data_IF_359464445481
#
_entry.id   IF_359464445481
#
_cell.length_a   1.000
_cell.length_b   1.000
_cell.length_c   1.000
_cell.angle_alpha   90.00
_cell.angle_beta   90.00
_cell.angle_gamma   90.00
#
_symmetry.space_group_name_H-M   'P 1'
#
loop_
_entity.id
_entity.type
_entity.pdbx_description
1 polymer ?
#
# COMPACT_ATOMS: atom_id res chain seq x y z
N UNK A 1 96.56 89.67 59.51
CA UNK A 1 95.94 89.59 60.65
C UNK A 1 95.20 90.89 61.27
N UNK A 2 93.94 91.20 60.94
CA UNK A 2 92.73 91.98 61.45
C UNK A 2 92.36 93.40 60.75
N UNK A 3 91.49 93.85 60.33
CA UNK A 3 89.64 93.94 60.59
C UNK A 3 89.08 94.61 59.76
N UNK A 4 87.91 94.82 59.56
CA UNK A 4 86.95 95.64 59.12
C UNK A 4 86.11 96.45 58.04
N UNK A 5 85.07 96.10 57.52
CA UNK A 5 83.94 96.86 57.45
C UNK A 5 84.31 98.23 56.32
N UNK A 6 83.21 97.77 55.07
CA UNK A 6 82.18 99.30 55.05
C UNK A 6 81.50 98.50 53.67
N UNK A 7 80.18 98.34 54.31
CA UNK A 7 78.73 98.34 53.35
C UNK A 7 78.52 100.17 52.69
N UNK A 8 78.19 100.83 51.69
CA UNK A 8 76.15 101.29 51.44
C UNK A 8 75.70 100.36 50.24
N UNK A 9 74.48 99.73 50.85
CA UNK A 9 73.12 99.73 50.27
C UNK A 9 73.03 100.70 49.03
N UNK A 10 71.98 100.29 47.97
CA UNK A 10 71.34 100.92 46.92
C UNK A 10 70.54 99.92 46.11
N UNK A 11 69.25 100.10 46.06
CA UNK A 11 67.85 99.66 45.96
C UNK A 11 67.81 98.29 44.62
N UNK A 12 66.72 98.03 44.97
CA UNK A 12 66.42 96.85 43.46
C UNK A 12 65.51 97.52 42.19
N UNK A 13 65.78 97.26 41.07
CA UNK A 13 64.92 97.51 39.77
C UNK A 13 64.27 95.94 39.37
N UNK A 14 62.93 95.93 39.03
CA UNK A 14 62.11 94.94 38.37
C UNK A 14 62.80 95.15 37.33
N UNK A 15 62.48 94.11 36.31
CA UNK A 15 63.40 94.44 34.66
C UNK A 15 61.67 93.77 34.26
N UNK A 16 60.91 94.64 33.51
CA UNK A 16 59.69 94.15 33.13
C UNK A 16 60.52 93.49 31.66
N UNK A 17 59.11 92.14 31.46
CA UNK A 17 59.86 91.28 30.21
C UNK A 17 59.76 91.87 28.54
N UNK A 18 60.37 91.93 27.85
CA UNK A 18 61.03 92.55 26.91
C UNK A 18 60.09 91.73 25.99
N UNK A 19 58.89 92.63 25.07
CA UNK A 19 57.90 92.03 24.20
C UNK A 19 58.75 91.41 22.69
N UNK A 20 58.77 90.21 22.64
CA UNK A 20 59.36 89.44 21.55
C UNK A 20 59.30 90.42 20.36
N UNK A 21 60.08 89.93 19.29
CA UNK A 21 60.42 90.96 18.17
C UNK A 21 59.35 90.09 16.73
N UNK A 22 59.14 89.09 17.34
CA UNK A 22 57.79 88.57 16.60
C UNK A 22 56.80 89.88 16.57
N UNK A 23 56.48 90.66 17.62
CA UNK A 23 55.35 91.27 17.88
C UNK A 23 55.39 92.28 16.59
N UNK A 24 56.62 92.81 16.04
CA UNK A 24 57.33 94.15 15.74
C UNK A 24 57.32 93.75 13.85
N UNK A 25 57.17 92.59 14.02
CA UNK A 25 57.22 92.38 12.08
C UNK A 25 55.31 92.09 11.63
N UNK A 26 54.78 93.47 11.10
CA UNK A 26 54.39 94.14 10.47
C UNK A 26 52.66 93.33 10.22
N UNK A 27 51.64 93.81 10.72
CA UNK A 27 50.07 93.32 10.44
C UNK A 27 49.92 92.81 9.23
N UNK A 28 50.40 92.95 8.21
CA UNK A 28 50.29 92.42 6.65
C UNK A 28 51.10 90.69 7.31
N UNK A 29 51.84 90.31 7.53
CA UNK A 29 52.18 88.80 7.95
C UNK A 29 51.25 88.03 9.15
N UNK A 30 50.80 88.91 10.55
CA UNK A 30 49.94 88.60 10.88
C UNK A 30 48.66 88.31 10.20
N UNK A 31 48.05 89.08 9.27
CA UNK A 31 46.63 88.44 8.61
C UNK A 31 47.07 87.93 7.76
N UNK A 32 47.92 87.20 6.42
CA UNK A 32 48.55 86.71 5.98
C UNK A 32 48.47 85.17 7.03
N UNK A 33 49.00 84.80 7.96
CA UNK A 33 49.00 83.80 9.17
C UNK A 33 47.57 83.33 9.54
N UNK A 34 46.41 84.48 9.74
CA UNK A 34 45.46 84.06 9.89
C UNK A 34 44.45 83.56 9.03
N UNK A 35 44.93 83.83 7.75
CA UNK A 35 43.91 83.69 6.61
C UNK A 35 44.59 82.08 6.05
N UNK A 36 46.18 82.12 6.29
CA UNK A 36 46.64 80.61 6.02
C UNK A 36 45.88 79.63 7.72
N UNK A 37 45.72 79.88 8.51
CA UNK A 37 44.92 79.03 9.88
C UNK A 37 43.60 78.96 9.28
N UNK A 38 42.78 80.43 9.08
CA UNK A 38 41.75 80.00 8.07
C UNK A 38 41.12 78.94 6.92
N UNK A 39 42.28 79.14 6.02
CA UNK A 39 42.33 78.05 4.73
C UNK A 39 42.43 76.59 5.40
N UNK A 40 43.63 76.92 5.99
CA UNK A 40 44.12 75.50 7.02
C UNK A 40 42.83 74.76 7.66
N UNK A 41 41.85 75.16 8.49
CA UNK A 41 40.42 75.29 8.88
C UNK A 41 40.06 74.73 7.95
N UNK A 42 39.32 75.15 6.86
CA UNK A 42 38.55 75.27 5.46
C UNK A 42 38.54 73.80 5.06
N UNK A 43 40.34 73.72 4.51
CA UNK A 43 40.50 72.43 3.71
C UNK A 43 40.23 71.42 5.13
N UNK A 44 40.67 71.38 6.48
CA UNK A 44 40.41 70.05 7.39
C UNK A 44 38.91 69.86 6.93
N UNK A 45 38.08 71.10 7.44
CA UNK A 45 36.65 70.71 7.13
C UNK A 45 35.82 70.22 5.88
N UNK A 46 36.70 70.45 4.77
CA UNK A 46 36.78 69.89 3.07
C UNK A 46 36.48 68.26 3.32
N UNK A 47 38.15 67.94 3.99
CA UNK A 47 38.57 66.87 4.07
C UNK A 47 37.56 66.29 5.53
N UNK A 48 36.75 65.98 6.00
CA UNK A 48 36.75 64.96 7.03
C UNK A 48 34.72 65.17 6.43
N UNK A 49 34.17 66.45 5.40
CA UNK A 49 32.92 65.94 4.97
C UNK A 49 33.86 64.83 3.48
N UNK A 50 34.55 65.26 2.72
CA UNK A 50 35.16 63.76 1.93
C UNK A 50 35.37 62.62 2.56
N UNK A 51 35.94 62.72 3.35
CA UNK A 51 36.15 61.35 4.24
C UNK A 51 34.56 60.82 4.58
N UNK A 52 33.55 61.40 5.53
CA UNK A 52 32.53 61.14 6.01
C UNK A 52 31.53 60.68 4.75
N UNK A 53 31.29 61.24 3.08
CA UNK A 53 30.73 60.94 2.25
C UNK A 53 31.16 59.62 1.49
N UNK A 54 32.72 59.58 1.70
CA UNK A 54 33.14 58.08 1.54
C UNK A 54 32.59 57.33 2.09
N UNK A 55 32.61 57.39 3.00
CA UNK A 55 31.92 56.15 4.64
C UNK A 55 30.49 56.56 4.00
N UNK A 56 29.85 57.16 4.04
CA UNK A 56 28.30 56.49 3.47
C UNK A 56 28.77 56.27 2.65
N UNK A 57 29.13 56.32 1.18
CA UNK A 57 28.67 55.68 -0.02
C UNK A 57 29.33 54.15 0.06
N UNK A 58 30.47 54.02 0.85
CA UNK A 58 30.96 52.76 1.00
C UNK A 58 29.80 51.79 1.73
N UNK A 59 29.16 52.41 2.54
CA UNK A 59 28.06 51.65 3.28
C UNK A 59 26.79 51.60 2.69
N UNK A 60 26.50 52.69 1.64
CA UNK A 60 25.51 52.93 0.68
C UNK A 60 25.73 51.48 -0.01
N UNK A 61 27.33 51.12 -0.86
CA UNK A 61 27.44 50.20 -1.37
C UNK A 61 27.62 48.64 -0.72
N UNK A 62 27.75 48.65 0.46
CA UNK A 62 27.76 47.36 1.09
C UNK A 62 26.80 46.67 1.10
N UNK A 63 25.16 48.29 1.61
CA UNK A 63 23.69 47.79 1.57
C UNK A 63 23.31 47.18 0.10
N UNK A 64 23.57 48.02 -0.95
CA UNK A 64 23.50 47.14 -2.36
C UNK A 64 23.72 45.99 -2.61
N UNK A 65 25.19 45.47 -2.30
CA UNK A 65 26.03 44.10 -2.38
C UNK A 65 24.80 43.18 -1.79
N UNK A 66 24.84 43.39 -0.21
CA UNK A 66 23.67 42.20 0.49
C UNK A 66 22.95 42.40 -0.17
N UNK A 67 21.77 42.98 -0.81
CA UNK A 67 20.15 43.22 -1.32
C UNK A 67 20.40 42.07 -2.57
N UNK A 68 21.76 42.67 -3.76
CA UNK A 68 22.21 41.87 -4.41
C UNK A 68 22.50 40.47 -4.30
N UNK A 69 23.27 39.84 -3.40
CA UNK A 69 23.27 38.58 -3.02
C UNK A 69 22.28 38.13 -2.28
N UNK A 70 20.87 38.79 -1.79
CA UNK A 70 20.00 38.50 -1.19
C UNK A 70 19.26 37.94 -2.10
N UNK A 71 18.86 39.10 -3.35
CA UNK A 71 18.56 38.59 -4.57
C UNK A 71 18.78 37.69 -5.61
N UNK A 72 20.40 37.42 -5.20
CA UNK A 72 20.55 36.55 -6.34
C UNK A 72 20.57 34.76 -5.22
N UNK A 73 20.31 34.96 -4.50
CA UNK A 73 19.78 33.99 -3.26
C UNK A 73 18.09 33.13 -3.66
N UNK A 74 17.68 34.55 -3.90
CA UNK A 74 15.89 34.47 -4.05
C UNK A 74 15.57 33.47 -5.28
N UNK A 75 16.22 34.33 -6.10
CA UNK A 75 16.69 33.70 -7.76
C UNK A 75 16.95 32.36 -7.74
N UNK A 76 18.49 31.88 -7.25
CA UNK A 76 18.52 30.58 -6.89
C UNK A 76 17.04 29.71 -6.64
N UNK A 77 16.64 29.80 -5.49
CA UNK A 77 15.79 29.14 -4.59
C UNK A 77 14.56 28.91 -5.96
N UNK A 78 14.04 30.26 -6.32
CA UNK A 78 13.20 30.22 -8.06
C UNK A 78 13.27 28.86 -8.55
N UNK A 79 14.67 29.26 -8.80
CA UNK A 79 15.05 28.11 -10.31
C UNK A 79 14.92 26.61 -9.16
N UNK A 80 15.40 26.64 -8.38
CA UNK A 80 15.02 25.17 -7.30
C UNK A 80 13.83 24.29 -7.79
N UNK A 81 12.74 25.41 -7.54
CA UNK A 81 11.33 25.36 -7.63
C UNK A 81 10.82 24.88 -8.43
N UNK A 82 11.39 25.48 -9.59
CA UNK A 82 10.80 25.63 -11.09
C UNK A 82 11.65 23.94 -11.33
N UNK A 83 12.71 23.51 -11.20
CA UNK A 83 12.99 22.14 -11.46
C UNK A 83 12.57 21.42 -10.78
N UNK A 84 12.04 21.46 -9.41
CA UNK A 84 11.31 20.45 -8.61
C UNK A 84 9.82 20.30 -9.59
N UNK A 85 9.59 21.29 -9.56
CA UNK A 85 8.34 21.45 -10.08
C UNK A 85 8.03 20.83 -11.56
N UNK A 86 9.06 20.61 -12.49
CA UNK A 86 8.97 20.05 -14.22
C UNK A 86 9.36 18.97 -13.28
N UNK A 87 10.07 18.31 -12.77
CA UNK A 87 10.45 16.64 -11.98
C UNK A 87 8.77 15.82 -12.12
N UNK A 88 7.98 17.10 -11.08
CA UNK A 88 6.68 17.13 -10.53
C UNK A 88 6.01 16.36 -11.93
N UNK A 89 5.81 17.67 -12.82
CA UNK A 89 5.03 17.65 -13.69
C UNK A 89 5.28 16.27 -14.84
N UNK A 90 6.41 15.84 -14.90
CA UNK A 90 7.07 14.74 -15.77
C UNK A 90 6.33 13.38 -14.82
N UNK A 91 6.55 13.36 -13.78
CA UNK A 91 5.91 12.16 -13.25
C UNK A 91 4.04 12.03 -13.18
N UNK A 92 3.68 13.19 -13.53
CA UNK A 92 2.30 13.74 -13.16
C UNK A 92 1.85 13.13 -14.93
N UNK A 93 2.74 13.49 -16.17
CA UNK A 93 2.49 12.91 -17.29
C UNK A 93 2.67 11.47 -17.56
N UNK A 94 3.93 11.11 -16.71
CA UNK A 94 4.03 9.74 -16.87
C UNK A 94 2.83 8.83 -16.12
N UNK A 95 2.89 8.85 -15.54
CA UNK A 95 1.23 8.55 -14.48
C UNK A 95 -0.19 8.63 -15.37
N UNK A 96 -0.23 9.77 -15.97
CA UNK A 96 -1.27 10.00 -16.87
C UNK A 96 -1.32 8.77 -18.08
N UNK A 97 -0.13 8.69 -19.05
CA UNK A 97 0.39 7.66 -19.71
C UNK A 97 0.01 6.35 -19.10
N UNK A 98 0.55 5.94 -18.00
CA UNK A 98 0.14 4.75 -17.64
C UNK A 98 -1.36 4.18 -17.49
N UNK A 99 -1.92 5.77 -16.50
CA UNK A 99 -3.68 4.96 -16.72
C UNK A 99 -4.39 5.10 -17.76
N UNK A 100 -3.62 5.82 -18.93
CA UNK A 100 -4.54 5.77 -20.17
C UNK A 100 -4.54 4.42 -20.99
N UNK A 101 -3.35 3.54 -20.69
CA UNK A 101 -2.79 2.72 -21.02
C UNK A 101 -3.28 1.22 -20.38
N UNK A 102 -3.83 1.53 -18.74
CA UNK A 102 -4.60 0.69 -18.04
C UNK A 102 -6.06 0.76 -18.38
N UNK A 103 -6.88 1.78 -18.72
CA UNK A 103 -8.08 1.91 -19.07
C UNK A 103 -8.02 1.18 -20.96
N UNK A 104 -7.26 1.32 -21.38
CA UNK A 104 -7.38 0.70 -22.28
C UNK A 104 -6.96 -0.91 -22.39
N UNK A 105 -6.10 -1.49 -21.78
CA UNK A 105 -6.48 -2.56 -21.32
C UNK A 105 -7.28 -3.56 -20.70
N UNK A 106 -7.75 -2.41 -19.58
CA UNK A 106 -9.32 -2.98 -18.95
C UNK A 106 -10.59 -3.00 -19.70
N UNK A 107 -10.71 -1.89 -21.12
CA UNK A 107 -11.69 -2.22 -22.08
C UNK A 107 -10.95 -3.45 -22.71
N UNK A 108 -10.34 -3.45 -23.43
CA UNK A 108 -10.11 -4.79 -24.15
C UNK A 108 -10.24 -6.59 -23.03
N UNK A 109 -10.39 -6.29 -21.91
CA UNK A 109 -10.34 -7.64 -21.08
C UNK A 109 -11.68 -7.49 -20.72
N UNK A 110 -12.78 -6.18 -20.96
CA UNK A 110 -14.05 -6.32 -20.63
C UNK A 110 -15.05 -6.83 -22.15
N UNK A 111 -14.46 -6.29 -23.64
CA UNK A 111 -14.75 -6.75 -24.64
C UNK A 111 -14.53 -8.21 -24.88
N UNK A 112 -13.24 -8.79 -24.20
CA UNK A 112 -12.81 -10.38 -24.02
C UNK A 112 -13.51 -11.03 -23.39
N UNK A 113 -14.21 -10.39 -22.24
CA UNK A 113 -14.93 -11.32 -21.21
C UNK A 113 -16.43 -11.04 -21.94
N UNK A 114 -16.88 -10.17 -22.59
CA UNK A 114 -18.39 -9.57 -22.87
C UNK A 114 -18.39 -10.75 -24.39
N UNK A 115 -17.23 -11.22 -25.30
CA UNK A 115 -17.38 -12.00 -26.34
C UNK A 115 -17.46 -13.40 -25.40
N UNK A 116 -16.79 -13.53 -24.41
CA UNK A 116 -16.93 -15.39 -23.47
C UNK A 116 -18.44 -15.55 -23.34
N UNK A 117 -18.92 -14.14 -22.70
CA UNK A 117 -20.47 -14.58 -21.68
C UNK A 117 -20.90 -15.10 -23.13
N UNK A 118 -21.50 -14.19 -24.60
CA UNK A 118 -22.15 -14.39 -25.82
C UNK A 118 -21.89 -15.79 -26.21
N UNK A 119 -20.43 -16.39 -26.14
CA UNK A 119 -20.45 -17.79 -26.57
C UNK A 119 -20.49 -18.93 -25.66
N UNK A 120 -20.50 -18.63 -24.60
CA UNK A 120 -21.26 -19.08 -23.10
C UNK A 120 -22.96 -19.35 -23.23
N UNK A 121 -23.37 -17.90 -23.57
CA UNK A 121 -24.99 -18.18 -23.96
C UNK A 121 -25.24 -19.20 -25.30
N UNK A 122 -24.42 -18.74 -26.15
CA UNK A 122 -24.98 -19.87 -27.38
C UNK A 122 -24.76 -21.05 -26.89
N UNK A 123 -23.81 -21.55 -26.29
CA UNK A 123 -23.31 -23.25 -25.61
C UNK A 123 -24.82 -23.47 -24.37
N UNK A 124 -25.19 -22.81 -24.02
CA UNK A 124 -26.55 -23.19 -23.18
C UNK A 124 -27.37 -23.16 -23.53
N UNK A 125 -27.66 -22.14 -24.88
CA UNK A 125 -29.16 -22.67 -25.83
C UNK A 125 -28.79 -23.68 -27.00
N UNK A 126 -27.67 -24.05 -26.85
CA UNK A 126 -27.28 -25.47 -27.85
C UNK A 126 -27.77 -26.38 -27.07
N UNK A 127 -27.21 -26.59 -26.07
CA UNK A 127 -27.14 -27.45 -24.80
C UNK A 127 -29.03 -27.94 -24.65
N UNK A 128 -29.53 -26.20 -24.14
CA UNK A 128 -31.10 -26.51 -24.33
C UNK A 128 -31.94 -26.95 -25.09
N UNK A 129 -31.63 -26.94 -26.78
CA UNK A 129 -32.04 -27.35 -27.57
C UNK A 129 -31.91 -28.63 -27.92
N UNK A 130 -30.43 -29.33 -27.39
CA UNK A 130 -30.08 -30.79 -27.31
C UNK A 130 -30.61 -31.85 -25.96
N UNK A 131 -31.02 -31.11 -25.18
CA UNK A 131 -32.28 -31.80 -23.83
C UNK A 131 -33.19 -32.02 -23.98
N UNK A 132 -33.98 -30.77 -24.80
CA UNK A 132 -35.25 -31.00 -25.40
C UNK A 132 -35.51 -32.68 -26.47
N UNK A 133 -34.40 -32.18 -27.70
CA UNK A 133 -34.10 -33.39 -28.36
C UNK A 133 -34.35 -34.81 -27.75
N UNK A 134 -33.48 -34.69 -26.89
CA UNK A 134 -33.10 -36.18 -26.03
C UNK A 134 -34.54 -36.64 -24.92
N UNK A 135 -35.00 -35.43 -24.22
CA UNK A 135 -36.60 -35.35 -23.64
C UNK A 135 -37.73 -35.93 -24.85
N UNK A 136 -37.72 -35.72 -25.85
CA UNK A 136 -38.47 -36.26 -26.76
C UNK A 136 -38.67 -37.50 -27.46
N UNK A 137 -37.07 -37.46 -27.56
CA UNK A 137 -36.70 -38.78 -28.04
C UNK A 137 -37.00 -39.90 -26.65
N UNK A 138 -36.76 -39.81 -25.47
CA UNK A 138 -37.13 -40.64 -23.95
C UNK A 138 -38.04 -40.69 -24.53
N UNK A 139 -39.62 -39.93 -24.20
CA UNK A 139 -41.25 -39.75 -24.54
C UNK A 139 -41.56 -40.55 -25.42
N UNK A 140 -40.94 -40.30 -27.21
CA UNK A 140 -41.15 -41.92 -27.49
C UNK A 140 -40.84 -43.03 -27.75
N UNK A 141 -39.38 -43.33 -26.54
CA UNK A 141 -38.88 -44.86 -26.34
C UNK A 141 -39.88 -45.17 -25.43
N UNK A 142 -40.26 -44.74 -24.70
CA UNK A 142 -41.06 -44.80 -22.96
C UNK A 142 -42.58 -44.79 -23.71
N UNK A 143 -43.10 -44.37 -24.93
CA UNK A 143 -44.67 -44.97 -25.56
C UNK A 143 -44.40 -46.13 -26.40
N UNK A 144 -43.23 -46.45 -27.28
CA UNK A 144 -43.04 -47.58 -27.56
C UNK A 144 -42.94 -48.76 -27.15
N UNK A 145 -42.24 -48.98 -25.67
CA UNK A 145 -42.24 -49.98 -25.12
C UNK A 145 -43.60 -50.12 -24.30
N UNK A 146 -44.29 -49.23 -24.32
CA UNK A 146 -45.36 -49.47 -23.89
C UNK A 146 -46.49 -49.95 -24.21
N UNK A 147 -46.18 -49.57 -25.69
CA UNK A 147 -47.21 -50.24 -26.69
C UNK A 147 -46.84 -51.65 -27.07
N UNK A 148 -45.28 -51.78 -26.93
CA UNK A 148 -44.96 -53.25 -26.91
C UNK A 148 -45.37 -53.82 -25.46
N UNK A 149 -45.71 -53.86 -24.34
CA UNK A 149 -45.87 -54.25 -23.61
C UNK A 149 -47.31 -55.02 -23.64
N UNK A 150 -48.23 -54.17 -23.74
CA UNK A 150 -49.15 -54.03 -24.23
C UNK A 150 -49.75 -55.29 -25.44
N UNK A 151 -48.94 -55.53 -26.61
CA UNK A 151 -49.20 -56.26 -27.44
C UNK A 151 -48.41 -57.65 -26.73
N UNK A 152 -47.84 -57.75 -26.12
CA UNK A 152 -47.59 -59.14 -25.16
C UNK A 152 -48.70 -59.40 -24.08
N UNK A 153 -48.72 -58.30 -23.82
CA UNK A 153 -50.37 -58.96 -22.38
C UNK A 153 -51.35 -59.49 -23.34
N UNK A 154 -51.32 -58.55 -24.53
CA UNK A 154 -52.49 -59.30 -25.05
C UNK A 154 -52.33 -60.78 -25.52
N UNK A 155 -51.24 -60.91 -26.54
CA UNK A 155 -50.50 -62.50 -26.66
C UNK A 155 -51.10 -63.22 -25.72
N UNK A 156 -50.36 -62.96 -24.65
CA UNK A 156 -50.38 -64.07 -23.14
C UNK A 156 -51.76 -64.49 -22.78
N UNK A 157 -52.70 -63.21 -22.41
CA UNK A 157 -54.69 -63.59 -22.45
C UNK A 157 -54.94 -64.25 -23.50
N UNK A 158 -54.63 -63.94 -24.42
CA UNK A 158 -55.28 -65.50 -25.60
C UNK A 158 -54.18 -66.85 -25.82
N UNK A 159 -52.84 -66.56 -24.88
CA UNK A 159 -53.16 -67.61 -24.26
C UNK A 159 -53.62 -68.73 -23.47
N UNK A 160 -53.89 -67.91 -22.28
CA UNK A 160 -54.29 -68.13 -20.99
C UNK A 160 -55.81 -68.36 -21.50
N UNK A 161 -56.44 -67.92 -22.17
CA UNK A 161 -58.19 -68.36 -22.68
C UNK A 161 -58.09 -69.99 -23.20
N UNK A 162 -56.95 -70.27 -24.11
CA UNK A 162 -57.38 -71.53 -24.27
C UNK A 162 -56.92 -72.60 -23.19
N UNK A 163 -56.34 -72.81 -21.76
CA UNK A 163 -55.83 -73.22 -20.56
C UNK A 163 -56.92 -72.88 -19.61
N UNK A 164 -57.95 -73.56 -19.45
CA UNK A 164 -59.11 -73.35 -18.09
C UNK A 164 -59.79 -74.88 -17.63
N UNK A 165 -59.13 -75.72 -17.34
CA UNK A 165 -59.56 -76.20 -16.25
C UNK A 165 -59.31 -77.49 -15.24
N UNK A 166 -59.32 -77.93 -14.59
CA UNK A 166 -58.76 -77.32 -12.90
C UNK A 166 -57.69 -78.40 -11.81
N UNK A 167 -57.34 -77.97 -10.96
CA UNK A 167 -57.38 -78.44 -9.49
C UNK A 167 -56.75 -78.15 -8.38
N UNK A 168 -57.07 -78.21 -7.43
CA UNK A 168 -56.86 -78.14 -6.17
C UNK A 168 -55.75 -79.40 -5.23
N UNK A 169 -54.72 -78.96 -4.84
CA UNK A 169 -54.32 -79.89 -3.40
C UNK A 169 -53.44 -79.37 -2.56
N UNK A 170 -53.93 -79.03 -1.69
CA UNK A 170 -53.04 -78.57 -0.23
C UNK A 170 -51.43 -79.84 0.13
N UNK A 171 -50.64 -78.70 0.67
CA UNK A 171 -49.97 -79.04 1.06
C UNK A 171 -48.35 -80.01 1.76
N UNK A 172 -47.31 -80.56 2.61
CA UNK A 172 -46.40 -79.61 3.19
C UNK A 172 -45.66 -80.03 3.06
N UNK A 173 -43.89 -78.72 3.18
CA UNK A 173 -42.79 -79.22 3.55
C UNK A 173 -41.90 -79.23 3.18
N UNK A 174 -40.38 -77.84 2.96
CA UNK A 174 -39.17 -78.57 3.47
C UNK A 174 -38.65 -77.15 4.06
N UNK A 175 -38.60 -77.26 5.38
CA UNK A 175 -36.87 -76.57 6.27
C UNK A 175 -37.53 -74.53 6.67
N UNK A 176 -38.18 -74.53 7.78
CA UNK A 176 -38.08 -73.53 9.23
C UNK A 176 -36.33 -73.11 9.07
N UNK A 177 -36.17 -72.05 9.77
CA UNK A 177 -36.94 -71.32 10.52
C UNK A 177 -36.23 -69.91 10.35
N UNK A 178 -37.33 -68.48 10.68
CA UNK A 178 -37.19 -67.70 10.65
C UNK A 178 -36.11 -66.98 11.58
N UNK A 179 -34.96 -65.53 10.36
CA UNK A 179 -34.24 -64.57 10.76
C UNK A 179 -34.98 -63.59 11.46
N UNK A 180 -34.53 -63.58 12.71
CA UNK A 180 -34.75 -62.48 13.81
C UNK A 180 -34.43 -61.43 13.04
N UNK A 181 -35.67 -60.10 13.26
CA UNK A 181 -35.26 -58.80 13.13
C UNK A 181 -33.79 -58.24 13.82
N UNK A 182 -32.48 -58.08 12.98
CA UNK A 182 -31.36 -57.28 13.15
C UNK A 182 -31.03 -56.96 11.89
N UNK A 183 -31.72 -55.78 12.19
CA UNK A 183 -31.80 -53.85 11.10
C UNK A 183 -29.98 -53.73 11.58
N UNK A 184 -28.93 -54.16 11.06
CA UNK A 184 -27.45 -53.47 10.92
C UNK A 184 -27.42 -52.76 9.40
N UNK A 185 -26.88 -51.68 9.58
CA UNK A 185 -26.02 -50.72 8.11
C UNK A 185 -27.48 -50.31 6.94
N UNK A 186 -28.28 -49.07 7.48
CA UNK A 186 -27.72 -48.09 6.96
C UNK A 186 -26.75 -47.39 7.15
N UNK A 187 -26.17 -47.21 6.03
CA UNK A 187 -25.14 -46.22 5.93
C UNK A 187 -25.34 -44.73 5.88
N UNK A 188 -25.86 -44.53 6.93
CA UNK A 188 -25.95 -43.27 7.73
C UNK A 188 -24.69 -42.32 6.64
N UNK A 189 -25.14 -41.61 6.06
CA UNK A 189 -24.93 -40.69 5.11
C UNK A 189 -25.66 -39.21 5.97
N UNK A 190 -24.96 -38.99 7.51
CA UNK A 190 -25.16 -38.20 8.31
C UNK A 190 -24.93 -36.77 7.87
N UNK A 191 -26.07 -36.03 6.83
CA UNK A 191 -25.40 -34.44 6.39
C UNK A 191 -25.93 -34.16 7.63
N UNK A 192 -24.71 -33.87 8.17
CA UNK A 192 -24.40 -33.60 9.29
C UNK A 192 -25.11 -32.20 8.67
N UNK A 193 -26.60 -31.54 9.20
CA UNK A 193 -27.09 -30.08 9.92
C UNK A 193 -25.80 -29.60 10.85
N UNK A 194 -25.08 -28.84 10.19
CA UNK A 194 -24.27 -27.54 11.04
C UNK A 194 -25.28 -26.98 11.92
N UNK A 195 -24.79 -27.44 13.14
CA UNK A 195 -25.01 -26.79 14.56
C UNK A 195 -24.74 -25.35 14.04
N UNK A 196 -26.08 -24.48 14.13
CA UNK A 196 -25.92 -22.86 14.06
C UNK A 196 -24.79 -22.57 14.91
N UNK A 197 -23.71 -22.11 14.83
CA UNK A 197 -22.57 -21.89 15.76
C UNK A 197 -22.94 -20.22 15.76
N UNK A 198 -23.68 -20.76 17.42
CA UNK A 198 -24.58 -19.02 17.37
C UNK A 198 -23.30 -18.11 18.83
N UNK A 199 -23.32 -16.67 18.46
CA UNK A 199 -22.43 -16.14 19.12
C UNK A 199 -23.59 -14.97 19.25
N UNK A 200 -23.00 -14.20 20.20
CA UNK A 200 -23.07 -12.76 20.98
C UNK A 200 -23.07 -11.69 20.10
N UNK A 201 -24.25 -11.29 19.31
CA UNK A 201 -23.77 -10.31 18.28
C UNK A 201 -24.04 -9.14 18.50
N UNK A 202 -23.15 -8.67 19.50
CA UNK A 202 -23.55 -7.49 20.16
C UNK A 202 -22.35 -6.21 19.22
N UNK A 203 -23.06 -5.38 18.84
CA UNK A 203 -22.03 -4.43 18.12
C UNK A 203 -20.98 -3.67 19.73
N UNK A 204 -21.79 -3.80 20.96
CA UNK A 204 -20.77 -2.94 21.76
C UNK A 204 -19.08 -4.37 22.62
N UNK A 205 -19.48 -5.06 21.50
CA UNK A 205 -18.58 -6.40 21.84
C UNK A 205 -17.52 -6.24 20.97
N UNK A 206 -17.51 -5.97 19.42
CA UNK A 206 -16.81 -5.96 18.35
C UNK A 206 -15.40 -6.38 18.51
N UNK A 207 -14.56 -5.74 19.81
CA UNK A 207 -13.44 -5.53 20.02
C UNK A 207 -13.16 -7.19 20.91
N UNK A 208 -14.48 -7.71 21.55
CA UNK A 208 -14.15 -9.05 22.25
C UNK A 208 -14.06 -10.13 21.28
N UNK A 209 -15.27 -9.95 20.02
CA UNK A 209 -15.66 -10.83 19.73
C UNK A 209 -14.46 -11.07 18.08
N UNK A 210 -13.66 -9.69 18.57
CA UNK A 210 -12.24 -9.74 17.50
C UNK A 210 -11.45 -10.29 17.85
N UNK A 211 -11.22 -10.58 19.28
CA UNK A 211 -10.44 -11.39 20.12
C UNK A 211 -10.38 -12.84 20.02
N UNK A 212 -11.70 -13.49 20.15
CA UNK A 212 -11.97 -14.90 19.99
C UNK A 212 -11.91 -15.27 18.69
N UNK A 213 -12.56 -14.13 17.41
CA UNK A 213 -11.99 -14.78 16.54
C UNK A 213 -10.25 -15.50 15.84
N UNK A 214 -9.70 -14.35 16.89
CA UNK A 214 -7.98 -15.03 16.27
C UNK A 214 -7.62 -15.81 17.63
N UNK A 215 -8.36 -16.02 18.54
CA UNK A 215 -8.43 -17.38 19.05
C UNK A 215 -8.49 -18.38 18.78
N UNK A 216 -9.84 -18.42 18.14
CA UNK A 216 -10.33 -19.49 17.09
C UNK A 216 -9.33 -19.99 15.96
N UNK A 217 -9.15 -18.79 14.86
CA UNK A 217 -8.01 -18.85 14.19
C UNK A 217 -6.70 -19.82 13.91
N UNK A 218 -6.07 -19.05 15.61
CA UNK A 218 -5.33 -19.88 16.24
C UNK A 218 -5.25 -21.50 16.83
N UNK A 219 -6.13 -21.65 16.55
CA UNK A 219 -6.74 -22.87 17.52
C UNK A 219 -7.11 -23.87 16.39
N UNK A 220 -7.01 -22.77 14.90
CA UNK A 220 -7.38 -24.02 13.49
C UNK A 220 -9.20 -23.75 13.56
N UNK A 221 -9.71 -23.72 14.25
CA UNK A 221 -10.85 -23.44 14.31
C UNK A 221 -11.95 -22.79 13.43
N UNK A 222 -11.36 -22.80 12.49
CA UNK A 222 -12.11 -21.76 11.09
C UNK A 222 -13.58 -21.88 10.91
N UNK A 223 -14.23 -22.86 11.14
CA UNK A 223 -15.77 -22.49 11.06
C UNK A 223 -16.22 -21.20 11.89
N UNK A 224 -15.70 -21.71 13.50
CA UNK A 224 -15.87 -20.52 14.43
C UNK A 224 -15.04 -19.63 14.03
N UNK A 225 -13.95 -19.48 13.81
CA UNK A 225 -13.29 -17.68 13.52
C UNK A 225 -13.83 -17.61 12.16
N UNK A 226 -14.55 -18.33 11.12
CA UNK A 226 -14.96 -17.41 10.15
C UNK A 226 -16.56 -16.88 10.29
N UNK A 227 -17.30 -17.55 10.98
CA UNK A 227 -18.68 -16.88 11.46
C UNK A 227 -18.27 -15.52 12.06
N UNK A 228 -17.68 -15.34 13.23
CA UNK A 228 -17.23 -13.94 13.86
C UNK A 228 -16.67 -13.53 12.82
N UNK A 229 -15.36 -13.65 12.25
CA UNK A 229 -14.93 -12.38 10.98
C UNK A 229 -16.15 -12.23 9.74
N UNK A 230 -16.93 -13.18 9.42
CA UNK A 230 -17.99 -12.56 8.33
C UNK A 230 -18.99 -11.58 9.03
N UNK A 231 -19.46 -11.69 10.32
CA UNK A 231 -20.28 -10.67 11.10
C UNK A 231 -18.86 -9.19 11.71
N UNK A 232 -17.80 -9.12 11.73
CA UNK A 232 -17.24 -8.30 11.83
C UNK A 232 -17.02 -7.31 10.43
N UNK A 233 -16.90 -7.91 9.57
CA UNK A 233 -16.76 -7.33 8.04
C UNK A 233 -17.84 -6.95 7.74
N UNK A 234 -19.10 -7.10 8.03
CA UNK A 234 -20.56 -6.99 7.68
C UNK A 234 -20.50 -5.72 8.39
N UNK A 235 -20.09 -5.50 9.46
CA UNK A 235 -19.80 -4.31 10.63
C UNK A 235 -18.90 -3.46 10.10
N UNK A 236 -18.16 -3.22 9.51
CA UNK A 236 -16.71 -3.09 8.90
C UNK A 236 -15.65 -2.84 10.12
N UNK A 237 -15.68 -3.31 10.52
CA UNK A 237 -14.96 -3.28 12.20
C UNK A 237 -13.82 -4.14 11.59
N UNK A 238 -12.30 -2.96 11.59
CA UNK A 238 -10.82 -3.29 12.01
C UNK A 238 -11.11 -3.72 9.91
N UNK A 239 -11.62 -3.29 9.18
CA UNK A 239 -12.10 -4.54 8.10
C UNK A 239 -10.70 -4.81 6.89
N UNK A 240 -9.72 -3.97 7.12
CA UNK A 240 -8.09 -4.75 6.38
C UNK A 240 -7.79 -5.45 7.23
N UNK A 241 -7.87 -5.48 8.49
CA UNK A 241 -7.37 -7.00 8.99
C UNK A 241 -8.10 -7.94 9.21
N UNK A 242 -9.71 -7.77 9.30
CA UNK A 242 -10.68 -9.08 9.42
C UNK A 242 -10.41 -9.76 7.69
N UNK A 243 -10.29 -9.15 6.98
CA UNK A 243 -10.23 -9.52 5.66
C UNK A 243 -8.63 -10.56 5.36
N UNK A 244 -7.51 -9.97 5.95
CA UNK A 244 -6.51 -10.77 5.91
C UNK A 244 -6.67 -11.95 6.89
N UNK A 245 -7.36 -12.07 8.22
CA UNK A 245 -7.49 -13.03 8.72
C UNK A 245 -8.92 -13.94 7.89
N UNK A 246 -9.70 -13.43 7.44
CA UNK A 246 -10.57 -13.99 6.24
C UNK A 246 -9.95 -15.01 5.45
N UNK A 247 -8.63 -14.49 5.14
CA UNK A 247 -7.83 -15.30 3.92
C UNK A 247 -6.48 -16.08 4.72
N UNK A 248 -6.60 -16.08 6.08
CA UNK A 248 -5.81 -17.16 6.91
C UNK A 248 -6.83 -18.25 7.02
N UNK A 249 -7.83 -17.80 7.36
CA UNK A 249 -9.12 -18.90 7.52
C UNK A 249 -9.21 -19.62 5.79
N UNK A 250 -9.26 -19.16 4.83
CA UNK A 250 -9.72 -19.78 3.71
C UNK A 250 -8.21 -20.34 3.08
N UNK A 251 -6.83 -19.73 3.58
CA UNK A 251 -5.84 -20.82 3.27
C UNK A 251 -5.71 -22.21 4.64
N UNK A 252 -6.06 -22.17 5.35
CA UNK A 252 -5.92 -23.13 6.38
C UNK A 252 -7.01 -23.94 6.01
N UNK A 253 -8.01 -23.72 5.21
CA UNK A 253 -9.21 -24.51 5.02
C UNK A 253 -9.09 -25.40 3.45
N UNK A 254 -7.47 -24.76 2.72
CA UNK A 254 -7.23 -25.05 1.62
C UNK A 254 -7.77 -24.22 0.63
N UNK A 255 -8.50 -23.40 0.55
CA UNK A 255 -9.50 -22.81 -0.32
C UNK A 255 -8.78 -21.46 -0.99
N UNK A 256 -7.39 -22.14 -1.98
CA UNK A 256 -6.55 -20.87 -1.97
C UNK A 256 -6.81 -19.90 -3.04
N UNK A 257 -8.03 -20.17 -3.89
CA UNK A 257 -8.47 -19.38 -5.05
C UNK A 257 -8.91 -18.22 -4.12
N UNK A 258 -9.90 -18.29 -2.87
CA UNK A 258 -10.90 -17.94 -2.08
C UNK A 258 -9.76 -16.95 -0.62
N UNK A 259 -8.52 -17.40 -0.50
CA UNK A 259 -7.58 -16.73 0.30
C UNK A 259 -6.95 -15.77 -0.33
N UNK A 260 -6.36 -16.03 -1.75
CA UNK A 260 -6.02 -14.66 -2.69
C UNK A 260 -7.09 -13.46 -2.73
N UNK A 261 -8.21 -14.31 -2.89
CA UNK A 261 -9.58 -13.09 -3.08
C UNK A 261 -8.93 -11.80 -1.51
N UNK A 262 -9.51 -12.60 -0.43
CA UNK A 262 -9.57 -12.05 0.75
C UNK A 262 -7.92 -11.15 0.87
N UNK A 263 -6.82 -11.89 1.11
CA UNK A 263 -5.42 -10.99 0.65
C UNK A 263 -4.79 -10.20 -0.48
N UNK A 264 -5.66 -10.06 -1.10
CA UNK A 264 -5.77 -9.16 -2.22
C UNK A 264 -6.67 -7.64 -1.99
N UNK A 265 -8.14 -8.12 -1.51
CA UNK A 265 -8.93 -7.00 -0.47
C UNK A 265 -8.32 -6.55 0.64
N UNK A 266 -7.67 -7.41 1.81
CA UNK A 266 -6.95 -6.62 2.84
C UNK A 266 -6.16 -5.77 2.32
N UNK A 267 -4.95 -6.11 1.08
CA UNK A 267 -3.51 -5.52 0.63
C UNK A 267 -4.53 -4.05 0.25
N UNK A 268 -5.74 -3.98 -0.50
CA UNK A 268 -6.26 -2.46 -1.16
C UNK A 268 -6.35 -1.67 -0.03
N UNK A 269 -6.65 -2.29 1.22
CA UNK A 269 -7.08 -1.27 2.04
C UNK A 269 -5.73 -0.91 3.15
N UNK A 270 -5.01 -1.52 3.10
CA UNK A 270 -3.08 -1.19 3.75
C UNK A 270 -2.85 -1.93 3.67
N UNK A 271 -1.60 -0.88 2.48
CA UNK A 271 -0.59 -1.64 1.98
C UNK A 271 0.74 -1.76 2.93
N UNK A 272 0.42 -0.96 4.07
CA UNK A 272 1.90 -1.09 5.26
C UNK A 272 1.45 -1.51 6.41
N UNK A 273 0.60 -2.67 6.37
CA UNK A 273 0.09 -3.67 7.59
C UNK A 273 1.63 -4.37 7.87
N UNK A 274 1.64 -4.50 9.04
CA UNK A 274 3.27 -5.20 9.66
C UNK A 274 2.92 -7.09 9.60
N UNK A 275 1.81 -7.46 9.28
CA UNK A 275 1.38 -8.61 8.61
C UNK A 275 1.78 -8.76 7.24
N UNK A 276 1.52 -7.95 6.57
CA UNK A 276 1.90 -7.48 4.96
C UNK A 276 2.96 -8.68 4.37
N UNK A 277 4.15 -9.56 5.34
CA UNK A 277 5.31 -10.25 4.40
C UNK A 277 4.56 -11.53 4.24
N UNK A 278 3.66 -11.39 5.87
CA UNK A 278 2.91 -13.09 6.07
C UNK A 278 2.09 -13.21 4.86
N UNK A 279 1.23 -12.35 4.66
CA UNK A 279 0.29 -11.80 3.66
C UNK A 279 0.61 -12.67 2.32
N UNK A 280 1.53 -11.88 2.02
CA UNK A 280 2.51 -12.23 0.36
C UNK A 280 3.34 -13.43 0.72
N UNK A 281 3.42 -13.97 1.37
CA UNK A 281 4.41 -14.83 1.46
C UNK A 281 3.04 -16.12 1.41
N UNK A 282 1.82 -15.98 2.14
CA UNK A 282 0.68 -17.19 2.19
C UNK A 282 0.19 -16.95 0.82
N UNK A 283 -0.25 -15.63 0.38
CA UNK A 283 -0.61 -15.52 -1.20
C UNK A 283 0.67 -16.36 -2.27
N UNK A 284 2.10 -16.45 -1.95
CA UNK A 284 2.48 -16.99 -3.03
C UNK A 284 2.94 -18.70 -2.85
N UNK A 285 2.07 -18.91 -1.83
CA UNK A 285 1.74 -20.28 -1.14
C UNK A 285 0.72 -20.54 -1.96
N UNK A 286 -0.20 -20.11 -1.71
CA UNK A 286 -1.63 -20.08 -2.54
C UNK A 286 -1.68 -20.11 -4.04
N UNK A 287 -0.89 -19.79 -4.67
CA UNK A 287 -0.55 -19.73 -6.02
C UNK A 287 0.39 -20.88 -6.37
N UNK A 288 1.12 -21.29 -5.78
CA UNK A 288 1.95 -22.19 -5.68
C UNK A 288 1.00 -23.81 -5.88
N UNK A 289 -0.15 -23.87 -4.86
CA UNK A 289 -0.64 -24.81 -4.56
C UNK A 289 -1.94 -25.05 -6.07
N UNK A 290 -2.56 -23.86 -6.23
CA UNK A 290 -2.96 -23.31 -7.73
C UNK A 290 -2.61 -24.42 -9.10
N UNK A 291 -1.03 -24.20 -8.88
CA UNK A 291 -0.42 -24.82 -10.16
C UNK A 291 0.18 -23.50 -11.19
N UNK A 292 -0.30 -22.35 -10.41
CA UNK A 292 0.64 -20.85 -11.02
C UNK A 292 1.68 -20.60 -10.82
N UNK A 293 2.76 -20.79 -11.26
CA UNK A 293 3.85 -21.18 -11.25
C UNK A 293 4.51 -19.45 -11.23
N UNK A 294 4.03 -19.01 -12.15
CA UNK A 294 4.52 -17.65 -12.49
C UNK A 294 4.00 -16.44 -12.10
N UNK A 295 2.63 -16.38 -11.15
CA UNK A 295 2.19 -15.77 -9.58
C UNK A 295 2.95 -16.00 -8.79
N UNK A 296 3.08 -17.28 -8.13
CA UNK A 296 3.98 -17.63 -7.10
C UNK A 296 5.65 -17.21 -6.80
N UNK A 297 6.15 -17.04 -7.99
CA UNK A 297 7.94 -16.31 -8.52
C UNK A 297 7.71 -15.00 -8.42
N UNK A 298 6.11 -14.27 -8.89
CA UNK A 298 6.18 -12.55 -8.79
C UNK A 298 6.58 -12.40 -7.09
N UNK A 299 4.95 -13.16 -6.27
CA UNK A 299 4.99 -13.06 -4.70
C UNK A 299 6.38 -12.71 -4.22
N UNK A 300 7.09 -14.05 -4.72
CA UNK A 300 8.33 -14.12 -4.00
C UNK A 300 9.55 -12.93 -4.29
N UNK A 301 9.21 -12.78 -5.21
CA UNK A 301 10.51 -11.57 -5.92
C UNK A 301 9.91 -10.10 -5.23
N UNK A 302 8.14 -9.99 -5.64
CA UNK A 302 7.79 -9.21 -4.39
C UNK A 302 8.43 -8.84 -3.33
N UNK A 303 8.09 -10.24 -2.26
CA UNK A 303 8.07 -10.32 -0.77
C UNK A 303 10.06 -9.92 -0.67
N UNK A 304 10.93 -9.75 -1.52
CA UNK A 304 12.17 -9.71 -1.69
C UNK A 304 12.54 -8.04 -1.69
N UNK A 305 11.78 -7.74 -2.60
CA UNK A 305 12.03 -6.28 -3.21
C UNK A 305 11.27 -5.58 -2.20
N UNK A 306 10.25 -5.67 -1.46
CA UNK A 306 9.57 -4.69 -0.61
C UNK A 306 9.82 -4.57 0.86
N UNK A 307 10.06 -6.01 1.05
CA UNK A 307 10.19 -6.19 2.84
C UNK A 307 11.53 -7.12 2.99
N UNK A 308 12.61 -6.53 2.56
CA UNK A 308 13.63 -7.95 2.31
C UNK A 308 14.42 -7.94 3.52
N UNK A 309 14.20 -7.63 5.09
CA UNK A 309 14.39 -7.80 6.26
C UNK A 309 13.56 -9.10 6.85
N UNK A 310 12.56 -9.10 6.42
CA UNK A 310 11.79 -10.00 6.83
C UNK A 310 11.71 -11.67 6.97
N UNK A 311 11.74 -12.27 7.53
CA UNK A 311 12.04 -14.00 7.58
C UNK A 311 11.54 -14.19 6.77
N UNK A 312 10.19 -13.90 6.03
CA UNK A 312 9.22 -14.63 4.77
C UNK A 312 10.37 -14.26 3.44
N UNK A 313 10.97 -13.04 3.34
CA UNK A 313 11.70 -12.72 2.30
C UNK A 313 12.94 -13.49 2.63
N UNK A 314 13.88 -14.01 3.30
CA UNK A 314 15.12 -14.55 3.79
C UNK A 314 14.68 -16.02 3.05
N UNK A 315 13.04 -16.11 3.46
CA UNK A 315 12.87 -17.58 2.77
C UNK A 315 12.81 -17.69 1.50
N UNK A 316 12.20 -16.58 1.13
CA UNK A 316 12.06 -16.58 -0.45
C UNK A 316 13.55 -16.56 -1.38
N UNK A 317 14.12 -16.33 -0.53
CA UNK A 317 15.84 -15.78 -1.23
C UNK A 317 16.13 -17.01 -1.81
N UNK A 318 16.33 -18.32 -0.88
CA UNK A 318 16.54 -19.20 -0.66
C UNK A 318 15.49 -20.23 -1.66
N UNK A 319 14.53 -19.65 -1.77
CA UNK A 319 13.71 -20.58 -2.79
C UNK A 319 13.98 -19.86 -4.42
N UNK A 320 14.41 -18.82 -4.38
CA UNK A 320 15.05 -18.45 -5.92
C UNK A 320 15.75 -19.00 -5.62
N UNK A 321 17.04 -18.45 -5.42
CA UNK A 321 18.38 -18.71 -5.52
C UNK A 321 18.37 -20.72 -6.21
N UNK A 322 18.03 -21.56 -5.07
CA UNK A 322 17.86 -22.98 -5.96
C UNK A 322 16.90 -23.00 -6.94
N UNK A 323 16.42 -22.30 -6.94
CA UNK A 323 15.70 -22.04 -8.24
C UNK A 323 16.93 -22.29 -10.00
N UNK A 324 17.48 -20.66 -9.78
CA UNK A 324 18.60 -20.33 -10.83
C UNK A 324 19.42 -21.87 -10.89
N UNK A 325 20.26 -22.22 -9.71
CA UNK A 325 20.64 -23.37 -9.77
C UNK A 325 20.52 -24.56 -10.41
N UNK A 326 19.23 -24.74 -10.54
CA UNK A 326 18.38 -26.05 -11.27
C UNK A 326 18.26 -25.45 -12.49
N UNK A 327 18.20 -24.34 -12.97
CA UNK A 327 18.22 -23.70 -14.22
C UNK A 327 19.40 -23.95 -15.26
N UNK A 328 20.27 -23.77 -14.75
CA UNK A 328 21.75 -24.12 -14.36
C UNK A 328 22.36 -24.92 -14.93
N UNK A 329 21.64 -26.53 -14.29
CA UNK A 329 22.25 -27.58 -13.94
C UNK A 329 21.42 -28.18 -14.92
N UNK A 330 20.32 -28.49 -15.45
CA UNK A 330 19.99 -28.89 -16.74
C UNK A 330 20.94 -28.75 -18.17
N UNK A 331 21.75 -29.87 -18.30
CA UNK A 331 22.56 -29.85 -19.32
C UNK A 331 21.67 -29.83 -21.28
#
# INVERSE_FOLDING_TARGET
MKRLFFIPFIAPFFLNGEPSAFDLQSGATKKELKQLQVNSKNFSNILTKIHSQVEANTQAQEGLRSVYEGQANKIKDLNNAILSQEESLRALKALQEVQANTLKQQSQTLEDLRNEIHANQQAIQQLDKQNKEMSELLTKLSQDLVSQIALIQKALKEQEEKAEKPLKSNAPADKTPLLKAESLKNQERKTQEKAKIEFDKDLSKQKEIFQEALTFLKDKSYAEARERLLWLEANSYRLYYVRYALGEVAYGEKKYREAIKYYKESALLNKKASYMPVLLWHTAWSFKKIKDDQNYYKFLNTLQRLYPSSEQAKMAKKILENKEKNIHAKP
#
